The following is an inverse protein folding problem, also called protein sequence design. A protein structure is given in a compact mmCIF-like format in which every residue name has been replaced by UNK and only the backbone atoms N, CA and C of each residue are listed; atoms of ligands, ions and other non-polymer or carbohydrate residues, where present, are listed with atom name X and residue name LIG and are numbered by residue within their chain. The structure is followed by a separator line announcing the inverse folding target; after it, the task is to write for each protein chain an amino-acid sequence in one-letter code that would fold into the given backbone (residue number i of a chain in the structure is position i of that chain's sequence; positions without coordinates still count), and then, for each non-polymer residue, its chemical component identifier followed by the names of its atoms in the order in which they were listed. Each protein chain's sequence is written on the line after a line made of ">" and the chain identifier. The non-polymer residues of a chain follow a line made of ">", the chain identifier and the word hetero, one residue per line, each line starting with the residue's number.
data_IF_684850688561
#
_entry.id   IF_684850688561
#
_cell.length_a   1.000
_cell.length_b   1.000
_cell.length_c   1.000
_cell.angle_alpha   90.00
_cell.angle_beta   90.00
_cell.angle_gamma   90.00
#
_symmetry.space_group_name_H-M   'P 1'
#
loop_
_entity.id
_entity.type
_entity.pdbx_description
1 polymer ?
#
# COMPACT_ATOMS: atom_id res chain seq x y z
N UNK A 1 -12.27 66.39 -65.37
CA UNK A 1 -12.39 67.82 -63.76
C UNK A 1 -11.81 68.01 -63.05
N UNK A 2 -11.74 69.15 -62.76
CA UNK A 2 -11.00 69.84 -61.53
C UNK A 2 -9.62 69.96 -61.27
N UNK A 3 -8.21 70.73 -61.87
CA UNK A 3 -8.20 72.10 -61.53
C UNK A 3 -7.62 72.52 -60.09
N UNK A 4 -7.01 72.56 -60.16
CA UNK A 4 -5.57 73.50 -58.80
C UNK A 4 -5.39 73.36 -57.51
N UNK A 5 -4.27 73.39 -56.70
CA UNK A 5 -3.26 74.61 -56.54
C UNK A 5 -2.42 73.48 -55.67
N UNK A 6 -0.96 74.59 -55.14
CA UNK A 6 -0.43 75.66 -55.98
C UNK A 6 1.04 75.26 -55.18
N UNK A 7 2.35 75.95 -55.14
CA UNK A 7 3.53 76.90 -55.03
C UNK A 7 4.12 76.26 -53.89
N UNK A 8 5.80 76.22 -54.23
CA UNK A 8 6.81 76.46 -53.96
C UNK A 8 7.52 75.57 -52.66
N UNK A 9 8.73 75.35 -52.60
CA UNK A 9 9.73 75.83 -51.67
C UNK A 9 9.93 75.69 -50.15
N UNK A 10 11.24 75.21 -50.04
CA UNK A 10 12.44 75.53 -48.94
C UNK A 10 12.46 74.80 -47.61
N UNK A 11 13.64 73.86 -47.77
CA UNK A 11 14.35 73.67 -46.33
C UNK A 11 13.71 74.22 -44.68
N UNK A 12 13.31 73.22 -44.26
CA UNK A 12 13.43 73.80 -42.63
C UNK A 12 13.92 72.68 -41.89
N UNK A 13 14.76 73.07 -41.16
CA UNK A 13 15.64 71.73 -40.18
C UNK A 13 14.94 71.46 -38.85
N UNK A 14 14.28 70.76 -38.16
CA UNK A 14 13.98 70.69 -37.01
C UNK A 14 14.70 69.47 -36.09
N UNK A 15 15.25 70.13 -35.27
CA UNK A 15 16.05 69.58 -33.90
C UNK A 15 14.62 68.79 -33.44
N UNK A 16 15.21 67.49 -32.85
CA UNK A 16 13.82 67.03 -31.72
C UNK A 16 14.92 66.61 -30.80
N UNK A 17 14.65 67.38 -29.31
CA UNK A 17 15.28 67.02 -28.87
C UNK A 17 14.93 65.99 -27.50
N UNK A 18 15.73 64.73 -27.52
CA UNK A 18 14.93 64.02 -26.74
C UNK A 18 15.77 63.84 -25.82
N UNK A 19 14.36 64.23 -24.75
CA UNK A 19 14.47 64.18 -23.11
C UNK A 19 14.67 62.64 -22.87
N UNK A 20 16.11 62.32 -22.43
CA UNK A 20 16.11 61.00 -22.27
C UNK A 20 16.41 60.96 -20.65
N UNK A 21 14.82 60.83 -19.67
CA UNK A 21 14.73 60.67 -18.66
C UNK A 21 15.51 59.21 -18.10
N UNK A 22 16.33 59.50 -17.72
CA UNK A 22 17.51 58.12 -16.97
C UNK A 22 17.12 58.15 -15.31
N UNK A 23 15.91 56.58 -15.90
CA UNK A 23 15.40 56.15 -14.72
C UNK A 23 16.83 55.36 -14.09
N UNK A 24 17.35 56.20 -13.13
CA UNK A 24 18.74 55.16 -12.21
C UNK A 24 18.12 53.29 -12.00
N UNK A 25 18.82 53.36 -12.92
CA UNK A 25 18.70 51.24 -13.09
C UNK A 25 19.34 51.05 -11.37
N UNK A 26 18.04 50.65 -10.78
CA UNK A 26 18.97 50.66 -8.99
C UNK A 26 19.47 49.66 -9.10
N UNK A 27 21.13 49.20 -9.07
CA UNK A 27 21.80 48.12 -9.58
C UNK A 27 21.48 47.76 -8.22
N UNK A 28 21.38 46.36 -8.74
CA UNK A 28 21.15 44.84 -7.62
C UNK A 28 22.66 45.64 -6.77
N UNK A 29 22.69 45.23 -5.28
CA UNK A 29 23.47 45.37 -4.45
C UNK A 29 24.06 44.17 -4.20
N UNK A 30 25.32 43.75 -4.72
CA UNK A 30 26.24 42.71 -5.12
C UNK A 30 26.88 42.16 -3.89
N UNK A 31 26.69 41.48 -3.03
CA UNK A 31 27.95 40.79 -1.68
C UNK A 31 28.42 39.52 -2.22
N UNK A 32 30.11 39.54 -1.67
CA UNK A 32 30.22 38.18 -2.02
C UNK A 32 29.99 37.81 0.05
N UNK A 33 30.11 36.21 -0.08
CA UNK A 33 29.46 35.11 0.79
C UNK A 33 30.46 35.84 2.06
N UNK A 34 31.64 35.98 1.85
CA UNK A 34 32.51 36.70 3.11
C UNK A 34 32.08 38.13 3.42
N UNK A 35 31.52 39.03 3.06
CA UNK A 35 30.77 40.24 3.52
C UNK A 35 29.73 39.92 4.38
N UNK A 36 29.04 38.94 4.47
CA UNK A 36 27.75 38.70 4.94
C UNK A 36 27.47 37.75 6.24
N UNK A 37 27.08 38.08 7.45
CA UNK A 37 27.13 37.57 8.75
C UNK A 37 26.09 36.71 8.55
N UNK A 38 26.08 35.39 8.42
CA UNK A 38 24.95 34.59 8.73
C UNK A 38 24.88 33.86 9.91
N UNK A 39 24.07 33.98 10.63
CA UNK A 39 23.12 33.45 11.87
C UNK A 39 21.64 33.05 11.75
N UNK A 40 21.90 32.19 12.35
CA UNK A 40 20.71 30.58 12.45
C UNK A 40 20.17 31.32 14.45
N UNK A 41 18.79 31.77 14.04
CA UNK A 41 18.36 32.36 15.07
C UNK A 41 17.26 31.46 15.83
N UNK A 42 17.41 30.48 15.66
CA UNK A 42 17.13 28.90 16.41
C UNK A 42 15.49 28.65 16.09
N UNK A 43 15.15 29.18 15.26
CA UNK A 43 13.28 29.03 15.03
C UNK A 43 13.33 28.50 13.52
N UNK A 44 14.86 28.21 12.96
CA UNK A 44 14.37 27.61 11.71
C UNK A 44 14.93 28.86 10.60
N UNK A 45 14.86 29.98 10.96
CA UNK A 45 15.45 31.37 10.31
C UNK A 45 16.73 31.46 10.31
N UNK A 46 16.96 32.24 9.31
CA UNK A 46 18.38 32.79 9.35
C UNK A 46 18.36 34.34 8.88
N UNK A 47 19.09 35.05 9.72
CA UNK A 47 19.65 36.55 9.77
C UNK A 47 20.38 36.75 9.04
N UNK A 48 20.93 37.90 8.10
CA UNK A 48 21.78 38.24 7.06
C UNK A 48 21.62 39.11 7.22
N UNK A 49 22.98 39.88 7.76
CA UNK A 49 23.90 41.33 8.25
C UNK A 49 25.20 41.38 7.49
N UNK A 50 25.21 42.60 7.04
CA UNK A 50 26.77 43.26 6.57
C UNK A 50 27.63 42.98 7.50
N UNK A 51 28.68 42.73 7.12
CA UNK A 51 29.64 41.82 8.11
C UNK A 51 30.73 42.47 8.80
N UNK A 52 30.53 44.01 8.14
CA UNK A 52 31.42 45.40 8.39
C UNK A 52 30.26 46.45 9.34
N UNK A 53 29.47 46.39 9.16
CA UNK A 53 28.45 47.42 9.54
C UNK A 53 27.46 46.69 11.08
N UNK A 54 27.58 45.22 11.06
CA UNK A 54 26.54 44.23 11.46
C UNK A 54 25.34 44.80 11.29
N UNK A 55 24.68 45.23 10.12
CA UNK A 55 23.71 46.39 10.20
C UNK A 55 23.00 45.08 9.18
N UNK A 56 21.30 44.37 9.34
CA UNK A 56 20.60 43.66 8.36
C UNK A 56 20.09 44.01 7.34
N UNK A 57 20.50 43.47 6.27
CA UNK A 57 20.18 43.49 5.18
C UNK A 57 18.72 43.79 4.52
N UNK A 58 18.52 44.55 4.00
CA UNK A 58 17.26 45.07 3.87
C UNK A 58 17.26 45.38 2.29
N UNK A 59 16.30 45.01 1.18
CA UNK A 59 16.11 44.94 0.00
C UNK A 59 16.30 43.98 -1.15
N UNK A 60 16.80 44.12 -2.37
CA UNK A 60 17.04 43.13 -2.95
C UNK A 60 18.81 42.69 -3.33
N UNK A 61 18.92 41.77 -2.75
CA UNK A 61 20.74 41.43 -2.88
C UNK A 61 20.90 40.09 -3.94
N UNK A 62 22.23 40.23 -4.52
CA UNK A 62 22.78 39.04 -4.73
C UNK A 62 23.55 38.53 -3.86
N UNK A 63 23.80 37.55 -3.70
CA UNK A 63 25.12 37.13 -2.10
C UNK A 63 25.68 35.48 -3.20
N UNK A 64 26.82 35.84 -3.51
CA UNK A 64 27.68 34.80 -4.46
C UNK A 64 28.64 34.21 -3.63
N UNK A 65 28.56 33.00 -3.25
CA UNK A 65 29.46 32.24 -2.57
C UNK A 65 30.97 32.44 -3.71
N UNK A 66 31.79 32.25 -2.46
CA UNK A 66 33.57 32.69 -2.96
C UNK A 66 34.01 31.81 -3.33
N UNK A 67 33.17 30.42 -2.97
CA UNK A 67 34.28 28.74 -3.60
C UNK A 67 33.59 28.18 -4.93
N UNK A 68 32.23 28.56 -5.25
CA UNK A 68 31.64 27.74 -6.55
C UNK A 68 30.76 28.77 -7.11
N UNK A 69 30.01 28.59 -8.44
CA UNK A 69 29.90 29.51 -8.94
C UNK A 69 28.05 29.14 -8.58
N UNK A 70 28.05 29.65 -7.74
CA UNK A 70 26.54 29.54 -6.60
C UNK A 70 26.04 30.71 -6.21
N UNK A 71 25.01 30.92 -6.32
CA UNK A 71 24.71 32.39 -5.66
C UNK A 71 23.21 32.28 -5.54
N UNK A 72 22.45 33.47 -4.19
CA UNK A 72 21.35 33.67 -4.39
C UNK A 72 20.71 34.82 -4.91
N UNK A 73 19.65 35.61 -5.70
CA UNK A 73 19.50 36.94 -5.66
C UNK A 73 17.90 36.40 -4.64
N UNK A 74 17.93 37.20 -3.50
CA UNK A 74 16.42 37.36 -2.30
C UNK A 74 16.64 38.79 -2.05
N UNK A 75 15.75 39.27 -1.72
CA UNK A 75 14.57 40.24 -1.13
C UNK A 75 14.57 39.86 0.27
N UNK A 76 15.10 40.76 1.34
CA UNK A 76 15.33 40.93 2.74
C UNK A 76 14.60 42.48 3.08
N UNK A 77 14.31 41.53 4.27
CA UNK A 77 14.08 42.64 5.56
C UNK A 77 14.36 42.29 6.81
N UNK A 78 14.64 43.03 7.54
CA UNK A 78 15.42 42.85 8.87
C UNK A 78 16.57 42.22 8.85
N UNK A 79 17.29 42.03 8.02
CA UNK A 79 18.07 40.89 7.42
C UNK A 79 17.49 39.35 7.67
N UNK A 80 16.15 38.98 7.40
CA UNK A 80 15.22 37.98 7.22
C UNK A 80 15.18 37.77 5.33
N UNK A 81 14.94 36.75 5.04
CA UNK A 81 14.23 36.72 3.52
C UNK A 81 12.52 36.97 3.62
N UNK A 82 12.64 37.86 3.11
CA UNK A 82 10.90 38.66 3.12
C UNK A 82 11.01 39.39 1.59
N UNK A 83 9.80 38.00 0.22
CA UNK A 83 9.54 38.74 -0.94
C UNK A 83 10.48 37.54 -1.45
N UNK A 84 11.06 37.83 -2.68
CA UNK A 84 11.33 37.18 -3.74
C UNK A 84 12.81 35.93 -3.32
N UNK A 85 12.97 34.82 -3.48
CA UNK A 85 14.23 34.26 -3.71
C UNK A 85 14.09 33.42 -4.73
N UNK A 86 15.58 33.35 -5.50
CA UNK A 86 16.44 32.42 -6.24
C UNK A 86 17.59 32.13 -5.83
N UNK A 87 17.52 30.73 -6.30
CA UNK A 87 19.46 29.84 -5.55
C UNK A 87 19.68 29.33 -7.08
N UNK A 88 20.67 29.90 -7.98
CA UNK A 88 21.87 29.45 -8.83
C UNK A 88 23.09 28.59 -8.78
N UNK A 89 23.19 27.90 -9.23
CA UNK A 89 24.31 26.59 -8.90
C UNK A 89 24.81 26.26 -10.47
N UNK A 90 25.94 26.80 -10.62
CA UNK A 90 26.93 26.80 -12.14
C UNK A 90 25.98 27.89 -13.23
N UNK A 91 24.88 28.96 -13.12
CA UNK A 91 24.38 29.82 -13.62
C UNK A 91 22.91 28.86 -14.39
N UNK A 92 22.91 27.48 -13.48
CA UNK A 92 21.13 26.66 -13.68
C UNK A 92 20.69 27.29 -12.43
N UNK A 93 19.44 27.84 -12.21
CA UNK A 93 18.64 28.03 -11.55
C UNK A 93 18.25 26.62 -10.97
N UNK A 94 18.26 26.23 -9.60
CA UNK A 94 18.06 25.23 -8.51
C UNK A 94 17.24 25.68 -7.60
N UNK A 95 16.82 26.31 -7.41
CA UNK A 95 15.52 26.77 -6.13
C UNK A 95 14.75 28.03 -6.40
N UNK A 96 13.28 28.34 -6.91
CA UNK A 96 13.17 29.64 -6.63
C UNK A 96 11.77 29.62 -6.01
N UNK A 97 11.44 31.11 -5.13
CA UNK A 97 10.00 30.87 -4.44
C UNK A 97 9.70 32.43 -3.79
N UNK A 98 8.86 32.48 -2.59
CA UNK A 98 8.71 33.57 -2.06
C UNK A 98 8.97 32.86 -0.36
N UNK A 99 9.40 34.25 0.56
CA UNK A 99 9.52 33.79 1.49
C UNK A 99 9.12 35.47 2.46
N UNK A 100 8.23 34.76 3.69
CA UNK A 100 8.03 36.33 4.27
C UNK A 100 8.14 35.90 6.02
N UNK A 101 8.97 36.67 6.36
CA UNK A 101 9.88 36.80 7.84
C UNK A 101 10.29 36.00 8.08
N UNK A 102 11.18 35.47 7.07
CA UNK A 102 12.50 34.54 6.68
C UNK A 102 11.68 33.16 7.24
N UNK A 103 10.66 32.94 6.36
CA UNK A 103 9.88 31.60 6.32
C UNK A 103 9.19 31.57 4.67
N UNK A 104 9.68 29.63 4.46
CA UNK A 104 8.52 29.69 3.07
C UNK A 104 7.26 29.89 2.94
N UNK A 105 6.93 31.16 2.10
CA UNK A 105 5.46 30.72 1.68
C UNK A 105 4.94 31.23 0.47
N UNK A 106 4.21 30.33 -0.09
CA UNK A 106 3.45 30.22 -1.28
C UNK A 106 4.26 29.02 -1.82
N UNK A 107 4.63 29.03 -3.62
CA UNK A 107 4.98 27.87 -3.70
C UNK A 107 6.26 28.24 -4.35
N UNK A 108 7.11 27.26 -4.10
CA UNK A 108 8.72 26.93 -4.28
C UNK A 108 8.36 25.91 -5.11
N UNK A 109 9.53 26.01 -6.70
CA UNK A 109 9.47 25.33 -7.03
C UNK A 109 11.26 24.87 -7.14
N UNK A 110 12.00 23.30 -7.89
CA UNK A 110 13.42 22.93 -7.03
C UNK A 110 13.37 22.49 -8.21
N UNK A 111 14.58 22.86 -9.13
CA UNK A 111 15.32 22.26 -10.65
C UNK A 111 16.32 21.56 -10.28
N UNK A 112 16.54 20.30 -11.53
CA UNK A 112 17.83 20.05 -11.29
C UNK A 112 18.76 20.66 -11.58
N UNK A 113 20.28 20.34 -11.00
CA UNK A 113 21.18 20.89 -11.10
C UNK A 113 22.09 20.65 -11.90
N UNK A 114 21.45 19.62 -13.34
CA UNK A 114 22.52 19.32 -14.39
C UNK A 114 22.12 19.67 -15.47
N UNK A 115 20.47 19.74 -15.70
CA UNK A 115 19.55 20.12 -16.93
C UNK A 115 18.43 21.18 -16.78
N UNK A 116 18.74 21.61 -15.77
CA UNK A 116 17.45 23.01 -15.17
C UNK A 116 16.48 22.71 -15.33
N UNK A 117 15.64 21.41 -15.43
CA UNK A 117 14.59 20.94 -15.73
C UNK A 117 13.69 20.85 -14.03
N UNK A 118 12.19 21.39 -14.18
CA UNK A 118 11.18 21.40 -12.65
C UNK A 118 11.18 19.86 -12.17
N UNK A 119 11.93 19.73 -11.21
CA UNK A 119 11.60 18.36 -10.44
C UNK A 119 10.67 18.67 -9.58
N UNK A 120 10.10 19.80 -8.62
CA UNK A 120 9.33 19.92 -8.10
C UNK A 120 8.69 20.91 -7.91
N UNK A 121 7.30 20.87 -7.21
CA UNK A 121 6.46 21.91 -6.55
C UNK A 121 5.88 21.39 -5.51
N UNK A 122 6.43 22.86 -4.76
CA UNK A 122 5.48 22.75 -2.91
C UNK A 122 5.40 23.88 -2.49
N UNK A 123 4.42 23.59 -2.45
CA UNK A 123 3.63 25.02 -1.12
C UNK A 123 3.84 25.23 0.13
N UNK A 124 3.68 25.96 0.53
CA UNK A 124 4.73 26.27 1.98
C UNK A 124 3.47 27.73 2.43
N UNK A 125 2.93 27.31 3.96
CA UNK A 125 2.62 27.99 4.72
C UNK A 125 3.31 28.35 6.00
N UNK A 126 3.63 29.86 6.52
CA UNK A 126 4.91 29.94 7.49
C UNK A 126 5.98 28.68 7.73
N UNK A 127 6.74 28.90 6.70
CA UNK A 127 7.53 27.60 6.55
C UNK A 127 7.34 25.95 6.23
N UNK A 128 6.01 25.78 6.53
CA UNK A 128 5.41 24.39 6.52
C UNK A 128 5.10 24.15 5.21
N UNK A 129 4.74 22.88 4.53
CA UNK A 129 4.28 22.73 3.52
C UNK A 129 2.63 22.60 3.96
N UNK A 130 2.02 23.26 2.98
CA UNK A 130 0.34 23.08 3.21
C UNK A 130 0.04 24.05 1.68
N UNK A 131 -0.96 22.86 1.04
CA UNK A 131 -1.36 22.92 0.16
C UNK A 131 -0.77 21.76 -0.97
N UNK A 132 -0.71 21.65 -1.97
CA UNK A 132 0.12 20.57 -2.91
C UNK A 132 1.18 20.54 -3.10
N UNK A 133 1.99 19.65 -3.09
CA UNK A 133 3.59 18.69 -3.61
C UNK A 133 3.27 18.07 -4.91
N UNK A 134 4.16 18.31 -5.42
CA UNK A 134 4.56 17.52 -7.04
C UNK A 134 6.01 17.35 -7.16
N UNK A 135 6.02 16.26 -7.22
CA UNK A 135 7.49 15.87 -8.11
C UNK A 135 7.06 15.27 -9.75
N UNK A 136 8.37 15.56 -10.45
CA UNK A 136 8.15 15.20 -11.95
C UNK A 136 9.48 14.31 -12.34
N UNK A 137 9.02 13.58 -13.34
CA UNK A 137 9.69 12.79 -14.38
C UNK A 137 10.68 13.97 -14.98
N UNK A 138 11.76 13.43 -15.39
CA UNK A 138 12.82 13.95 -16.64
C UNK A 138 12.15 14.15 -17.63
N UNK A 139 10.57 14.04 -18.21
CA UNK A 139 10.42 14.31 -19.16
C UNK A 139 9.22 15.63 -19.08
N UNK A 140 9.06 15.87 -17.96
CA UNK A 140 8.23 16.97 -17.26
C UNK A 140 7.09 16.19 -16.78
N UNK A 141 6.33 15.43 -17.11
CA UNK A 141 5.17 14.64 -16.45
C UNK A 141 5.20 14.70 -15.13
N UNK A 142 3.90 14.21 -14.77
CA UNK A 142 4.22 14.52 -12.90
C UNK A 142 4.21 13.40 -12.47
N UNK A 143 5.34 12.95 -12.03
CA UNK A 143 5.22 11.45 -10.57
C UNK A 143 4.42 10.95 -9.79
N UNK A 144 4.40 12.54 -8.99
CA UNK A 144 3.36 12.29 -7.45
C UNK A 144 2.90 13.26 -7.35
N UNK A 145 1.57 13.51 -6.90
CA UNK A 145 1.08 14.36 -6.12
C UNK A 145 1.21 14.32 -5.27
N UNK A 146 1.03 15.24 -4.16
CA UNK A 146 0.49 15.12 -2.74
C UNK A 146 -0.04 16.50 -2.06
N UNK A 147 -0.95 16.57 -1.17
CA UNK A 147 -1.89 17.60 -0.30
C UNK A 147 -1.16 17.61 1.00
N UNK A 148 -1.27 18.49 1.48
CA UNK A 148 -0.81 19.45 2.98
C UNK A 148 -1.60 20.14 3.95
N UNK A 149 -0.97 19.67 4.93
CA UNK A 149 -1.97 20.98 5.61
C UNK A 149 -0.89 21.15 6.88
N UNK A 150 -0.27 22.12 7.20
CA UNK A 150 0.94 22.47 7.89
C UNK A 150 1.65 21.51 8.07
N UNK A 151 1.84 21.15 7.80
CA UNK A 151 3.64 19.68 7.87
C UNK A 151 3.16 18.64 7.54
N UNK A 152 1.57 18.31 7.25
CA UNK A 152 1.24 16.46 7.45
C UNK A 152 0.59 16.81 6.31
N UNK A 153 0.30 15.18 5.46
CA UNK A 153 -0.12 15.05 4.06
C UNK A 153 -1.92 14.85 4.52
N UNK A 154 -2.60 15.46 4.29
CA UNK A 154 -4.29 15.59 4.72
C UNK A 154 -5.42 15.86 3.21
N UNK A 155 -5.95 15.19 2.17
CA UNK A 155 -6.14 15.51 1.44
C UNK A 155 -5.85 13.70 0.81
N UNK A 156 -5.64 14.06 -1.12
CA UNK A 156 -5.02 13.02 -1.79
C UNK A 156 -3.60 12.87 -2.22
N UNK A 157 -3.17 11.59 -1.99
CA UNK A 157 -1.51 11.28 -3.00
C UNK A 157 -1.63 10.37 -3.37
N UNK A 158 -1.30 11.02 -4.69
CA UNK A 158 -1.15 9.94 -6.43
C UNK A 158 0.02 10.06 -6.61
N UNK A 159 0.11 8.68 -7.17
CA UNK A 159 1.87 8.67 -8.17
C UNK A 159 1.40 8.00 -8.79
N UNK A 160 2.03 7.97 -10.52
CA UNK A 160 1.98 8.00 -11.32
C UNK A 160 3.79 7.05 -12.30
N UNK A 161 3.24 5.99 -13.31
CA UNK A 161 4.51 5.65 -14.10
C UNK A 161 5.07 6.53 -14.67
N UNK A 162 6.32 6.47 -15.76
CA UNK A 162 6.57 7.33 -16.60
C UNK A 162 6.02 7.67 -17.91
N UNK A 163 4.78 6.43 -18.50
CA UNK A 163 3.89 6.58 -19.30
C UNK A 163 3.35 7.25 -18.66
N UNK A 164 2.72 7.81 -17.59
CA UNK A 164 1.47 8.22 -17.12
C UNK A 164 0.27 7.67 -16.07
N UNK A 165 0.47 6.39 -16.20
CA UNK A 165 -0.32 5.38 -15.82
C UNK A 165 -0.33 5.35 -14.31
N UNK A 166 -1.33 5.60 -13.59
CA UNK A 166 -1.74 5.79 -12.18
C UNK A 166 -1.14 4.72 -11.59
N UNK A 167 -0.39 4.74 -10.35
CA UNK A 167 0.18 3.82 -9.32
C UNK A 167 -0.22 3.82 -8.10
N UNK A 168 -0.89 4.67 -7.79
CA UNK A 168 -1.24 4.98 -6.72
C UNK A 168 -2.37 6.26 -6.22
N UNK A 169 -3.86 5.74 -5.81
CA UNK A 169 -4.65 6.69 -5.05
C UNK A 169 -5.23 6.17 -3.58
N UNK A 170 -4.07 7.30 -2.53
CA UNK A 170 -4.08 7.06 -1.39
C UNK A 170 -4.67 8.55 -1.12
N UNK A 171 -5.39 8.14 0.15
CA UNK A 171 -6.59 9.10 1.22
C UNK A 171 -5.55 9.42 2.38
N UNK A 172 -5.44 10.66 3.22
CA UNK A 172 -4.84 10.65 3.79
C UNK A 172 -5.44 12.17 4.94
N UNK A 173 -5.32 11.92 6.27
CA UNK A 173 -5.94 13.12 6.93
C UNK A 173 -4.93 13.37 8.34
N UNK A 174 -4.22 14.58 8.73
CA UNK A 174 -3.83 14.92 9.64
C UNK A 174 -1.82 13.51 9.77
N UNK A 175 -1.95 13.24 8.50
CA UNK A 175 -0.60 12.11 8.68
C UNK A 175 -0.76 10.43 8.53
N UNK A 176 -2.13 10.62 8.52
CA UNK A 176 -2.57 8.79 8.07
C UNK A 176 -3.43 8.53 7.17
N UNK A 177 -3.25 7.36 6.76
CA UNK A 177 -4.22 6.60 5.52
C UNK A 177 -5.68 6.76 6.27
N UNK A 178 -6.95 7.08 5.35
CA UNK A 178 -8.37 7.14 5.69
C UNK A 178 -8.95 6.69 5.10
N UNK A 179 -10.17 5.85 4.96
CA UNK A 179 -10.87 5.59 3.97
C UNK A 179 -10.42 4.82 2.85
N UNK A 180 -10.56 5.12 1.74
CA UNK A 180 -10.84 3.76 0.61
C UNK A 180 -9.19 4.08 0.21
N UNK A 181 -8.41 3.15 0.00
CA UNK A 181 -6.98 3.09 -1.10
C UNK A 181 -6.82 2.67 -1.93
N UNK A 182 -6.31 2.84 -3.70
CA UNK A 182 -5.97 2.16 -4.04
C UNK A 182 -5.01 2.26 -4.52
N UNK A 183 -3.88 0.71 -5.08
CA UNK A 183 -2.58 0.58 -5.64
C UNK A 183 -2.83 -0.19 -6.65
N UNK A 184 -1.99 -0.09 -7.79
CA UNK A 184 -2.09 -0.34 -8.88
C UNK A 184 -0.83 -1.10 -9.48
N UNK A 185 -0.93 -2.61 -9.76
CA UNK A 185 0.45 -3.10 -10.61
C UNK A 185 0.65 -2.98 -11.49
N UNK A 186 2.35 -2.65 -11.51
CA UNK A 186 3.15 -2.28 -13.06
C UNK A 186 2.78 -2.94 -13.98
N UNK A 187 2.19 -2.28 -15.18
CA UNK A 187 1.89 -2.94 -16.18
C UNK A 187 0.36 -2.36 -16.46
N UNK A 188 -0.40 -2.82 -15.99
CA UNK A 188 -1.97 -2.63 -16.04
C UNK A 188 -2.81 -1.79 -15.55
N UNK A 189 -4.21 -1.43 -15.32
CA UNK A 189 -5.13 -0.49 -14.40
C UNK A 189 -5.69 -1.35 -13.93
N UNK A 190 -6.02 -2.65 -14.69
CA UNK A 190 -6.91 -3.69 -14.01
C UNK A 190 -6.67 -4.70 -12.79
N UNK A 191 -5.06 -4.31 -12.16
CA UNK A 191 -4.89 -5.30 -11.21
C UNK A 191 -4.35 -4.27 -10.34
N UNK A 192 -5.17 -4.70 -9.21
CA UNK A 192 -5.24 -3.42 -7.51
C UNK A 192 -5.30 -4.09 -6.80
N UNK A 193 -4.79 -3.56 -5.59
CA UNK A 193 -5.26 -3.57 -4.26
C UNK A 193 -6.28 -2.57 -3.77
N UNK A 194 -7.46 -2.70 -3.15
CA UNK A 194 -8.15 -2.04 -2.33
C UNK A 194 -7.56 -2.38 -1.16
N UNK A 195 -7.91 -1.29 -0.14
CA UNK A 195 -7.98 -1.76 1.17
C UNK A 195 -8.67 -0.32 2.11
N UNK A 196 -9.40 -0.40 3.09
CA UNK A 196 -10.14 0.78 3.18
C UNK A 196 -9.14 0.97 4.97
N UNK A 197 -9.41 2.04 5.13
CA UNK A 197 -8.36 2.47 6.74
C UNK A 197 -9.76 3.42 7.36
N UNK A 198 -10.19 3.02 8.78
CA UNK A 198 -10.42 4.13 9.65
C UNK A 198 -9.45 5.45 10.41
N UNK A 199 -9.95 6.30 10.78
CA UNK A 199 -9.84 7.40 11.40
C UNK A 199 -8.59 7.51 12.03
N UNK A 200 -7.95 6.15 12.84
CA UNK A 200 -6.92 6.00 13.53
C UNK A 200 -5.51 5.74 12.46
N UNK A 201 -6.28 4.94 11.24
CA UNK A 201 -5.03 4.90 10.19
C UNK A 201 -5.04 3.36 10.07
N UNK A 202 -5.78 2.34 10.68
CA UNK A 202 -6.02 1.29 10.76
C UNK A 202 -6.91 0.77 9.71
N UNK A 203 -6.62 -0.70 8.86
CA UNK A 203 -7.15 -1.36 8.34
C UNK A 203 -8.64 -1.32 8.35
N UNK A 204 -9.68 -1.20 8.15
CA UNK A 204 -11.12 -1.15 8.23
C UNK A 204 -12.03 -0.94 7.60
N UNK A 205 -12.44 -2.32 6.88
CA UNK A 205 -13.75 -2.76 5.86
C UNK A 205 -13.09 -3.80 5.04
N UNK A 206 -13.66 -3.70 3.57
CA UNK A 206 -13.40 -4.24 2.36
C UNK A 206 -12.19 -4.62 2.26
N UNK A 207 -11.37 -5.75 1.88
CA UNK A 207 -10.36 -6.21 0.94
C UNK A 207 -10.62 -6.88 -0.29
N UNK A 208 -10.16 -6.20 -1.17
CA UNK A 208 -10.04 -7.22 -2.38
C UNK A 208 -8.31 -6.78 -3.33
N UNK A 209 -8.06 -8.04 -3.36
CA UNK A 209 -6.45 -7.76 -4.50
C UNK A 209 -6.60 -8.49 -5.50
N UNK A 210 -6.38 -7.81 -6.74
CA UNK A 210 -6.33 -8.60 -8.25
C UNK A 210 -5.44 -8.83 -8.80
N UNK A 211 -4.73 -9.42 -8.92
CA UNK A 211 -3.48 -9.85 -9.44
C UNK A 211 -3.06 -10.75 -10.71
N UNK A 212 -2.62 -10.72 -11.55
CA UNK A 212 -1.89 -12.00 -12.56
C UNK A 212 -0.99 -12.81 -12.51
N UNK A 213 -0.79 -13.18 -13.47
CA UNK A 213 0.74 -14.20 -13.19
C UNK A 213 0.86 -15.08 -12.47
N UNK A 214 -0.21 -15.69 -12.32
CA UNK A 214 -0.52 -17.07 -11.40
C UNK A 214 -0.75 -16.68 -9.60
N UNK A 215 -1.01 -15.45 -9.57
CA UNK A 215 -1.17 -14.89 -8.32
C UNK A 215 -3.00 -14.91 -8.00
N UNK A 216 -3.21 -14.97 -6.66
CA UNK A 216 -4.74 -15.04 -6.65
C UNK A 216 -5.61 -13.99 -6.47
N UNK A 217 -6.82 -13.68 -6.72
CA UNK A 217 -7.62 -12.77 -6.09
C UNK A 217 -7.92 -13.44 -4.89
N UNK A 218 -7.88 -11.86 -4.18
CA UNK A 218 -8.19 -12.70 -2.92
C UNK A 218 -9.42 -11.37 -2.08
N UNK A 219 -10.45 -11.94 -1.47
CA UNK A 219 -11.04 -10.99 -0.84
C UNK A 219 -11.68 -11.25 0.20
N UNK A 220 -12.20 -9.83 0.97
CA UNK A 220 -12.09 -9.84 2.66
C UNK A 220 -12.31 -8.90 3.27
N UNK A 221 -12.36 -8.92 4.66
CA UNK A 221 -12.42 -7.73 5.19
C UNK A 221 -11.59 -8.07 6.72
N UNK A 222 -11.22 -6.80 7.05
CA UNK A 222 -10.67 -5.76 8.28
C UNK A 222 -11.61 -5.38 9.15
N UNK A 223 -10.96 -5.17 10.65
CA UNK A 223 -11.89 -4.82 11.64
C UNK A 223 -10.39 -4.06 12.12
N UNK A 224 -9.96 -3.19 12.82
CA UNK A 224 -9.45 -2.45 13.87
C UNK A 224 -7.78 -2.74 13.20
N UNK A 225 -7.36 -3.52 11.61
CA UNK A 225 -6.10 -3.90 11.98
C UNK A 225 -5.82 -5.34 11.39
N UNK A 226 -7.42 -6.01 11.80
CA UNK A 226 -6.83 -7.38 11.73
C UNK A 226 -8.01 -8.13 11.04
N UNK A 227 -7.62 -9.24 10.46
CA UNK A 227 -8.67 -10.25 9.29
C UNK A 227 -9.88 -10.35 10.09
N UNK A 228 -11.10 -9.96 9.60
CA UNK A 228 -12.37 -10.45 10.28
C UNK A 228 -13.33 -10.95 9.46
N UNK A 229 -13.94 -11.94 9.17
CA UNK A 229 -15.40 -12.40 8.39
C UNK A 229 -14.28 -13.66 7.71
N UNK A 230 -14.95 -13.80 6.30
CA UNK A 230 -14.98 -14.62 5.55
C UNK A 230 -13.55 -14.17 4.76
N UNK A 231 -12.94 -14.89 4.68
CA UNK A 231 -11.67 -14.50 3.40
C UNK A 231 -11.87 -15.60 2.12
N UNK A 232 -11.82 -14.91 1.14
CA UNK A 232 -11.85 -16.04 0.30
C UNK A 232 -10.83 -15.79 -1.06
N UNK A 233 -10.35 -16.66 -1.17
CA UNK A 233 -8.62 -16.53 -2.63
C UNK A 233 -9.05 -17.37 -4.04
N UNK A 234 -9.28 -17.07 -4.82
CA UNK A 234 -9.63 -17.37 -6.08
C UNK A 234 -8.35 -17.29 -7.10
N UNK A 235 -8.38 -18.96 -7.98
CA UNK A 235 -7.31 -18.75 -8.60
C UNK A 235 -7.13 -17.86 -10.32
N UNK A 236 -6.71 -17.09 -10.97
CA UNK A 236 -6.66 -16.36 -12.16
C UNK A 236 -7.58 -17.70 -13.35
N UNK A 237 -7.92 -18.86 -13.23
CA UNK A 237 -8.84 -19.52 -13.97
C UNK A 237 -10.17 -19.20 -13.33
N UNK A 238 -10.25 -18.49 -12.32
CA UNK A 238 -11.94 -18.41 -11.18
C UNK A 238 -12.15 -19.52 -10.55
N UNK A 239 -11.23 -20.20 -10.20
CA UNK A 239 -11.77 -21.47 -9.53
C UNK A 239 -11.06 -21.00 -8.04
N UNK A 240 -12.36 -21.39 -6.92
CA UNK A 240 -11.63 -20.88 -6.01
C UNK A 240 -10.57 -21.68 -5.06
N UNK A 241 -9.79 -21.05 -4.22
CA UNK A 241 -8.39 -22.07 -3.85
C UNK A 241 -8.88 -22.58 -2.64
N UNK A 242 -9.38 -21.22 -1.67
CA UNK A 242 -9.63 -21.26 0.00
C UNK A 242 -10.54 -20.66 0.54
N UNK A 243 -10.94 -20.73 1.47
CA UNK A 243 -12.07 -20.13 2.33
C UNK A 243 -11.72 -20.37 3.25
N UNK A 244 -11.49 -19.30 4.26
CA UNK A 244 -11.04 -19.23 5.83
C UNK A 244 -12.07 -18.22 6.55
N UNK A 245 -12.49 -18.12 7.62
CA UNK A 245 -13.05 -17.65 8.40
C UNK A 245 -12.47 -17.38 9.58
N UNK A 246 -12.50 -15.96 9.77
CA UNK A 246 -11.70 -14.91 10.94
C UNK A 246 -12.41 -14.14 11.84
N UNK A 247 -12.14 -14.43 13.00
CA UNK A 247 -12.67 -13.35 13.96
C UNK A 247 -11.48 -12.78 14.95
N UNK A 248 -11.30 -11.71 15.05
CA UNK A 248 -10.55 -10.83 15.68
C UNK A 248 -8.96 -11.01 15.20
N UNK A 249 -8.51 -11.32 13.84
CA UNK A 249 -7.25 -11.86 13.48
C UNK A 249 -7.15 -13.28 13.66
N UNK A 250 -8.22 -14.32 14.53
CA UNK A 250 -7.57 -15.50 14.42
C UNK A 250 -8.80 -16.37 13.61
N UNK A 251 -8.44 -17.54 13.44
CA UNK A 251 -9.32 -18.64 12.58
C UNK A 251 -10.33 -18.89 13.06
N UNK A 252 -11.52 -18.58 13.08
CA UNK A 252 -12.68 -18.89 13.94
C UNK A 252 -13.78 -19.15 12.76
N UNK A 253 -14.48 -20.58 12.58
CA UNK A 253 -15.53 -20.89 12.17
C UNK A 253 -14.78 -21.91 10.77
N UNK A 254 -15.44 -21.92 9.58
CA UNK A 254 -15.17 -23.03 8.42
C UNK A 254 -13.90 -22.33 7.27
N UNK A 255 -13.03 -23.52 7.24
CA UNK A 255 -12.24 -23.30 6.26
C UNK A 255 -12.08 -24.63 5.25
N UNK A 256 -12.38 -24.27 4.14
CA UNK A 256 -12.50 -25.08 3.04
C UNK A 256 -11.47 -24.76 1.93
N UNK A 257 -10.30 -25.65 1.19
CA UNK A 257 -9.67 -26.04 -0.06
C UNK A 257 -9.66 -26.43 -0.85
N UNK A 258 -9.60 -26.21 -2.46
CA UNK A 258 -9.58 -26.77 -3.00
C UNK A 258 -8.39 -26.96 -4.06
N UNK A 259 -8.75 -28.18 -5.03
CA UNK A 259 -7.52 -28.81 -5.76
C UNK A 259 -6.98 -27.48 -6.97
N UNK A 260 -6.16 -26.64 -7.23
CA UNK A 260 -5.80 -26.04 -8.47
C UNK A 260 -6.03 -26.41 -9.79
N UNK A 261 -5.65 -27.81 -9.60
CA UNK A 261 -6.10 -28.85 -10.63
C UNK A 261 -7.13 -28.92 -11.04
N UNK A 262 -8.25 -29.03 -10.10
CA UNK A 262 -9.18 -29.63 -10.42
C UNK A 262 -10.63 -29.37 -10.31
N UNK A 263 -10.39 -28.25 -9.36
CA UNK A 263 -11.55 -27.44 -8.67
C UNK A 263 -12.56 -28.05 -7.70
N UNK A 264 -12.01 -29.58 -7.41
CA UNK A 264 -12.48 -30.24 -6.49
C UNK A 264 -12.22 -30.02 -5.21
N UNK A 265 -13.01 -29.94 -3.89
CA UNK A 265 -12.60 -30.14 -2.50
C UNK A 265 -11.74 -30.97 -2.04
N UNK A 266 -10.85 -30.57 -1.91
CA UNK A 266 -9.77 -31.14 -0.68
C UNK A 266 -10.00 -31.41 0.55
N UNK A 267 -10.54 -30.65 1.36
CA UNK A 267 -10.58 -30.44 2.85
C UNK A 267 -11.58 -29.44 3.08
N UNK A 268 -12.54 -29.89 4.15
CA UNK A 268 -13.38 -28.73 4.47
C UNK A 268 -13.45 -29.11 6.63
N UNK A 269 -13.16 -27.82 7.53
CA UNK A 269 -12.92 -28.07 8.41
C UNK A 269 -13.57 -26.84 9.19
N UNK A 270 -13.79 -26.96 11.03
CA UNK A 270 -14.02 -26.13 11.40
C UNK A 270 -12.94 -25.53 12.49
N UNK A 271 -12.87 -24.36 12.60
CA UNK A 271 -11.98 -23.98 13.82
C UNK A 271 -12.29 -22.86 14.94
N UNK A 272 -12.05 -22.65 15.93
CA UNK A 272 -11.92 -22.04 17.04
C UNK A 272 -11.17 -21.18 17.30
N UNK A 273 -9.97 -20.49 17.76
CA UNK A 273 -9.48 -19.86 18.18
C UNK A 273 -7.73 -20.60 17.98
N UNK A 274 -8.24 -20.40 16.35
CA UNK A 274 -7.03 -21.43 15.63
C UNK A 274 -6.70 -22.85 15.72
N UNK A 275 -7.78 -23.21 16.46
CA UNK A 275 -7.55 -25.11 16.70
C UNK A 275 -8.63 -25.81 16.01
N UNK A 276 -8.80 -26.74 15.35
CA UNK A 276 -9.62 -27.50 14.75
C UNK A 276 -10.31 -27.99 15.81
N UNK A 277 -11.85 -28.00 15.57
CA UNK A 277 -12.92 -27.80 16.50
C UNK A 277 -14.05 -27.63 15.80
N UNK A 278 -14.92 -29.07 16.30
CA UNK A 278 -15.77 -29.29 15.13
C UNK A 278 -15.85 -30.85 14.36
N UNK A 279 -16.22 -30.91 12.77
CA UNK A 279 -16.01 -31.38 12.11
C UNK A 279 -14.54 -31.16 11.03
N UNK A 280 -14.19 -32.12 10.62
CA UNK A 280 -13.13 -32.69 9.59
C UNK A 280 -13.62 -33.77 8.93
N UNK A 281 -12.91 -32.80 7.05
CA UNK A 281 -13.23 -33.79 6.40
C UNK A 281 -12.20 -33.76 5.43
N UNK A 282 -11.99 -34.77 4.84
CA UNK A 282 -10.64 -34.77 3.50
C UNK A 282 -11.47 -35.59 2.20
N UNK A 283 -11.09 -35.55 1.07
CA UNK A 283 -11.46 -35.72 0.02
C UNK A 283 -10.98 -36.56 -1.00
N UNK A 284 -11.03 -37.31 -1.36
CA UNK A 284 -10.13 -37.82 -2.63
C UNK A 284 -10.16 -36.85 -4.04
N UNK A 285 -8.83 -36.81 -4.52
CA UNK A 285 -8.25 -35.74 -6.01
C UNK A 285 -8.70 -35.86 -7.32
N UNK A 286 -9.58 -37.37 -7.34
CA UNK A 286 -9.21 -38.23 -8.36
C UNK A 286 -10.84 -38.21 -8.69
N UNK A 287 -11.94 -38.32 -7.57
CA UNK A 287 -12.90 -38.64 -7.57
C UNK A 287 -13.65 -37.87 -6.96
N UNK A 288 -13.34 -36.95 -6.21
CA UNK A 288 -14.06 -36.19 -5.20
C UNK A 288 -15.12 -36.52 -3.71
N UNK A 289 -14.85 -38.06 -3.72
CA UNK A 289 -15.70 -39.02 -3.05
C UNK A 289 -14.91 -38.23 -1.37
N UNK A 290 -15.96 -38.65 -0.04
CA UNK A 290 -15.44 -38.35 1.03
C UNK A 290 -14.08 -39.34 1.27
N UNK A 291 -12.57 -39.24 2.08
CA UNK A 291 -11.94 -40.30 2.35
C UNK A 291 -11.54 -40.14 3.67
N UNK A 292 -11.75 -39.24 4.30
CA UNK A 292 -11.94 -39.21 5.83
C UNK A 292 -13.24 -38.08 6.62
N UNK A 293 -13.66 -38.33 7.94
CA UNK A 293 -13.96 -37.81 8.51
C UNK A 293 -13.79 -37.97 9.96
N UNK A 294 -13.96 -36.86 10.56
CA UNK A 294 -13.47 -36.98 11.85
C UNK A 294 -14.05 -35.42 12.62
N UNK A 295 -14.42 -35.76 14.42
CA UNK A 295 -14.65 -34.63 15.04
C UNK A 295 -13.44 -34.14 15.96
N UNK A 296 -13.34 -33.14 16.06
CA UNK A 296 -12.24 -32.18 16.93
C UNK A 296 -13.20 -31.96 17.85
N UNK A 297 -12.22 -31.55 19.53
CA UNK A 297 -12.33 -30.66 19.93
C UNK A 297 -11.22 -29.97 20.19
N UNK A 298 -10.81 -28.85 20.98
CA UNK A 298 -9.60 -28.21 21.32
C UNK A 298 -8.36 -29.08 20.63
N UNK A 299 -8.61 -28.81 19.10
CA UNK A 299 -7.40 -29.32 18.37
C UNK A 299 -7.18 -30.98 18.36
N UNK A 300 -7.44 -31.41 19.15
CA UNK A 300 -7.53 -33.06 19.30
C UNK A 300 -9.05 -33.83 18.84
N UNK A 301 -8.40 -34.98 18.69
CA UNK A 301 -9.82 -35.56 18.12
C UNK A 301 -10.73 -36.14 19.19
N UNK A 302 -11.83 -36.05 19.17
CA UNK A 302 -12.69 -35.90 20.25
C UNK A 302 -14.05 -36.77 19.26
N UNK A 303 -14.57 -37.80 19.82
CA UNK A 303 -16.05 -38.32 18.66
C UNK A 303 -15.42 -39.62 18.12
N UNK A 304 -16.51 -39.69 17.48
CA UNK A 304 -15.71 -40.68 15.72
C UNK A 304 -14.59 -39.77 15.12
N UNK A 305 -14.22 -40.88 14.87
CA UNK A 305 -13.54 -40.81 13.35
C UNK A 305 -13.62 -42.01 12.54
N UNK A 306 -13.99 -41.51 10.82
CA UNK A 306 -14.02 -42.83 9.94
C UNK A 306 -12.90 -42.32 9.01
N UNK A 307 -12.91 -43.56 8.59
CA UNK A 307 -11.45 -43.39 7.13
C UNK A 307 -12.09 -44.85 6.37
N UNK A 308 -11.79 -43.85 5.04
CA UNK A 308 -11.57 -44.69 3.50
C UNK A 308 -10.02 -45.52 3.87
N UNK A 309 -10.46 -47.15 3.84
CA UNK A 309 -9.48 -47.54 3.82
C UNK A 309 -9.67 -48.85 2.15
N UNK A 310 -8.54 -48.22 0.97
CA UNK A 310 -8.72 -48.91 -0.28
C UNK A 310 -7.83 -50.34 -0.05
N UNK A 311 -8.51 -51.45 -0.22
CA UNK A 311 -7.86 -52.60 -0.23
C UNK A 311 -7.88 -53.32 -1.63
N UNK A 312 -6.72 -54.37 -2.19
CA UNK A 312 -6.80 -54.79 -3.04
C UNK A 312 -8.20 -55.95 -3.65
N UNK A 313 -8.99 -56.50 -2.53
CA UNK A 313 -9.69 -56.97 -2.47
C UNK A 313 -11.17 -56.48 -2.16
N UNK A 314 -11.58 -55.82 -1.05
CA UNK A 314 -12.43 -54.97 -0.80
C UNK A 314 -12.65 -53.76 0.03
N UNK A 315 -12.83 -52.14 -0.63
CA UNK A 315 -12.82 -51.23 0.34
C UNK A 315 -13.56 -51.48 1.70
N UNK A 316 -13.02 -50.61 2.60
CA UNK A 316 -14.01 -50.50 3.84
C UNK A 316 -13.89 -49.25 4.64
N UNK A 317 -15.40 -48.93 5.17
CA UNK A 317 -15.01 -47.73 6.31
C UNK A 317 -14.36 -48.27 7.70
N UNK A 318 -13.87 -47.78 7.91
CA UNK A 318 -13.30 -47.83 9.50
C UNK A 318 -13.86 -46.87 10.38
N UNK A 319 -14.14 -46.90 11.71
CA UNK A 319 -14.79 -45.97 12.64
C UNK A 319 -14.78 -46.72 13.72
N UNK A 320 -13.53 -45.53 14.06
CA UNK A 320 -13.02 -45.29 15.21
C UNK A 320 -13.52 -44.40 16.33
N UNK A 321 -13.84 -44.34 18.00
CA UNK A 321 -14.10 -43.65 18.44
C UNK A 321 -12.50 -42.89 19.32
N UNK A 322 -12.57 -42.03 19.68
CA UNK A 322 -11.80 -40.88 20.13
C UNK A 322 -11.96 -40.41 21.36
N UNK A 323 -11.18 -40.18 22.65
CA UNK A 323 -11.49 -38.91 23.68
C UNK A 323 -9.95 -38.45 23.71
N UNK A 324 -9.86 -37.33 23.58
CA UNK A 324 -8.97 -36.07 23.81
C UNK A 324 -7.34 -36.57 23.01
N UNK A 325 -7.78 -37.33 21.37
CA UNK A 325 -6.90 -37.64 20.89
C UNK A 325 -6.27 -39.19 20.80
N UNK A 326 -6.83 -40.03 21.89
CA UNK A 326 -6.49 -41.31 22.08
C UNK A 326 -7.74 -42.46 21.50
N UNK A 327 -8.00 -43.19 20.96
CA UNK A 327 -9.32 -44.38 20.51
C UNK A 327 -9.47 -44.66 21.78
N UNK A 328 -10.92 -44.92 21.98
CA UNK A 328 -11.32 -45.23 23.32
C UNK A 328 -13.20 -45.30 23.52
N UNK A 329 -13.44 -46.55 23.49
CA UNK A 329 -14.91 -47.05 23.19
C UNK A 329 -14.97 -47.79 21.76
N UNK A 330 -15.89 -47.54 21.35
CA UNK A 330 -16.25 -48.33 19.88
C UNK A 330 -15.73 -48.38 18.62
N UNK A 331 -15.38 -49.11 18.16
CA UNK A 331 -14.57 -49.77 17.00
C UNK A 331 -15.09 -50.26 16.34
N UNK A 332 -15.71 -50.52 14.75
CA UNK A 332 -16.35 -51.34 13.54
C UNK A 332 -15.75 -50.65 12.31
N UNK A 333 -15.39 -51.75 11.55
CA UNK A 333 -15.29 -51.45 9.87
C UNK A 333 -16.65 -51.76 9.01
N UNK A 334 -16.45 -51.45 7.81
CA UNK A 334 -17.81 -51.96 6.97
C UNK A 334 -17.85 -51.75 5.62
N UNK A 335 -17.76 -52.70 4.97
CA UNK A 335 -17.85 -52.72 3.61
C UNK A 335 -18.14 -51.72 3.09
N UNK A 336 -17.54 -50.58 2.20
CA UNK A 336 -18.10 -49.98 0.88
C UNK A 336 -19.42 -50.59 0.10
N UNK A 337 -19.20 -52.00 -0.39
CA UNK A 337 -19.93 -52.11 -1.40
C UNK A 337 -21.15 -52.64 -0.89
N UNK A 338 -21.77 -53.07 0.34
CA UNK A 338 -22.93 -53.53 0.66
C UNK A 338 -23.54 -52.77 2.22
N UNK A 339 -22.51 -52.10 2.75
CA UNK A 339 -22.40 -51.65 3.41
C UNK A 339 -22.62 -52.32 5.25
N UNK A 340 -22.20 -53.69 4.85
CA UNK A 340 -21.91 -54.85 6.03
C UNK A 340 -21.07 -54.69 7.02
N UNK A 341 -21.20 -55.50 7.90
CA UNK A 341 -20.15 -55.42 9.16
C UNK A 341 -19.10 -56.12 8.83
N UNK A 342 -17.51 -55.54 8.70
CA UNK A 342 -16.85 -56.48 8.22
C UNK A 342 -15.58 -56.98 9.57
N UNK A 343 -15.78 -55.75 10.41
CA UNK A 343 -15.15 -55.76 12.10
C UNK A 343 -15.40 -55.36 12.98
N UNK A 344 -15.39 -55.44 14.44
CA UNK A 344 -15.66 -54.46 15.10
C UNK A 344 -15.18 -55.09 16.58
N UNK A 345 -15.15 -54.20 17.63
CA UNK A 345 -14.24 -54.51 18.75
C UNK A 345 -14.27 -53.27 19.71
N UNK A 346 -13.44 -53.62 20.71
CA UNK A 346 -13.66 -51.68 21.85
C UNK A 346 -11.95 -51.24 21.93
N UNK A 347 -11.65 -50.20 22.01
CA UNK A 347 -10.45 -50.01 22.21
C UNK A 347 -10.05 -49.05 23.70
N UNK A 348 -9.34 -49.30 24.41
CA UNK A 348 -9.21 -48.40 25.30
C UNK A 348 -7.64 -47.73 25.47
N UNK A 349 -7.67 -46.53 25.31
CA UNK A 349 -6.09 -45.84 25.30
C UNK A 349 -5.65 -46.01 24.31
N UNK A 350 -6.36 -46.48 23.10
CA UNK A 350 -5.29 -46.90 21.95
C UNK A 350 -5.01 -47.90 21.86
N UNK A 351 -5.39 -49.19 22.64
CA UNK A 351 -5.01 -50.64 22.52
C UNK A 351 -6.40 -51.55 22.59
N UNK A 352 -6.27 -51.95 21.63
CA UNK A 352 -7.28 -53.14 21.43
C UNK A 352 -7.77 -54.12 22.87
N UNK A 353 -9.30 -54.08 23.34
CA UNK A 353 -9.45 -54.94 24.29
C UNK A 353 -10.77 -55.33 24.18
N UNK A 354 -11.47 -56.57 25.18
CA UNK A 354 -12.17 -57.44 25.10
C UNK A 354 -12.47 -58.12 23.77
N UNK A 355 -13.94 -58.03 23.35
CA UNK A 355 -14.06 -59.45 22.39
C UNK A 355 -14.06 -58.45 21.10
N UNK A 356 -13.57 -59.12 20.54
CA UNK A 356 -13.14 -58.95 18.78
C UNK A 356 -13.96 -59.68 17.79
N UNK A 357 -14.23 -59.38 16.08
CA UNK A 357 -14.96 -59.90 15.70
C UNK A 357 -15.15 -59.42 14.29
N UNK A 358 -14.68 -60.60 13.31
CA UNK A 358 -14.56 -60.40 11.95
C UNK A 358 -15.51 -61.15 11.52
N UNK A 359 -15.97 -60.50 10.18
CA UNK A 359 -17.11 -61.03 9.34
C UNK A 359 -16.73 -61.02 7.69
N UNK A 360 -17.10 -61.76 6.91
CA UNK A 360 -16.86 -61.87 5.54
C UNK A 360 -17.87 -60.77 5.25
N UNK A 361 -17.73 -60.58 3.60
CA UNK A 361 -18.49 -59.56 2.76
C UNK A 361 -19.95 -60.11 2.95
N UNK A 362 -20.40 -61.27 3.24
CA UNK A 362 -21.81 -62.09 3.34
C UNK A 362 -22.25 -61.73 4.40
N UNK A 363 -21.34 -61.58 5.30
CA UNK A 363 -21.82 -60.67 6.73
C UNK A 363 -21.89 -62.08 7.45
N UNK A 364 -21.06 -63.55 7.27
CA UNK A 364 -20.58 -64.21 7.85
C UNK A 364 -20.01 -64.21 8.91
N UNK A 365 -20.17 -64.61 10.32
CA UNK A 365 -18.74 -64.94 11.19
C UNK A 365 -17.61 -65.31 10.59
N UNK A 366 -16.38 -64.66 10.32
CA UNK A 366 -15.14 -65.34 10.30
C UNK A 366 -13.87 -65.94 11.32
N UNK A 367 -13.87 -64.82 12.11
CA UNK A 367 -13.21 -65.15 13.38
C UNK A 367 -13.85 -64.52 14.88
N UNK A 368 -13.84 -64.86 15.56
CA UNK A 368 -14.10 -64.20 16.77
C UNK A 368 -12.65 -64.34 18.03
N UNK A 369 -12.70 -63.19 18.60
CA UNK A 369 -11.26 -63.82 19.83
C UNK A 369 -11.31 -62.70 20.48
N UNK A 370 -10.71 -62.16 22.09
CA UNK A 370 -10.54 -61.85 22.87
C UNK A 370 -8.79 -61.20 23.01
N UNK A 371 -8.68 -59.66 23.20
CA UNK A 371 -7.92 -58.91 23.55
C UNK A 371 -7.74 -58.74 24.93
N UNK A 372 -6.20 -58.42 25.69
CA UNK A 372 -6.43 -58.25 27.06
C UNK A 372 -5.99 -56.71 27.50
#
# INVERSE_FOLDING_TARGET
>A
MKHVSILFRSKCWNVFLLLCIALPSLAQKEFKIDQVSVVNVGDGRFLYRDLMTEKPLNGEHRIIDGYHSAYILASFKDGFYDGKYEEHLDNILINEGVYKDGRKNGLFKIYSKFDGKLKEEKSYKEGKLNGTSKTFFTDGKIESEKNYRMGKEDGKHLSYDYDGTLRMDHNYKDGKQVGKQYTFMKGTYELYETVYYNNEGLKDGKYSSIFTFGAPHVLGSYKNGQKNGRWTEIAESGDTIVIETYLNGKEEGLHVSYSGETGMRTKEYYLKNDRKDGIYREYDLKNGELKYEATYQFGRLHGKARQLVVDNRFDYWETSTYVNGRQNGPFESRYVKNNKLRECGEYKNGHRVGRWKLYTIDGKLEREWDEN
#
